data_IF_836975558514
#
_entry.id   IF_836975558514
#
_cell.length_a   1.000
_cell.length_b   1.000
_cell.length_c   1.000
_cell.angle_alpha   90.00
_cell.angle_beta   90.00
_cell.angle_gamma   90.00
#
_symmetry.space_group_name_H-M   'P 1'
#
loop_
_entity.id
_entity.type
_entity.pdbx_description
1 polymer ?
#
# COMPACT_ATOMS: atom_id res chain seq x y z
N UNK A 1 -24.56 27.95 -40.42
CA UNK A 1 -23.58 27.53 -39.73
C UNK A 1 -22.70 27.38 -40.17
N UNK A 2 -21.60 26.43 -39.36
CA UNK A 2 -20.38 26.43 -39.79
C UNK A 2 -19.97 25.24 -40.32
N UNK A 3 -19.07 24.59 -40.93
CA UNK A 3 -18.49 23.42 -41.50
C UNK A 3 -17.29 23.27 -40.32
N UNK A 4 -17.42 22.34 -39.58
CA UNK A 4 -16.32 22.11 -38.14
C UNK A 4 -16.35 20.55 -38.48
N UNK A 5 -14.71 19.97 -37.78
CA UNK A 5 -14.10 18.93 -37.75
C UNK A 5 -14.33 18.39 -35.94
N UNK A 6 -15.04 17.68 -35.47
CA UNK A 6 -15.51 17.60 -33.81
C UNK A 6 -14.53 15.98 -33.98
N UNK A 7 -13.81 16.13 -32.91
CA UNK A 7 -12.76 15.12 -32.57
C UNK A 7 -12.70 14.61 -31.31
N UNK A 8 -13.26 13.16 -30.84
CA UNK A 8 -13.03 12.72 -29.88
C UNK A 8 -12.18 11.68 -29.46
N UNK A 9 -11.31 11.59 -28.16
CA UNK A 9 -10.36 11.26 -28.13
C UNK A 9 -11.08 9.76 -27.72
N UNK A 10 -9.78 8.81 -28.76
CA UNK A 10 -10.08 7.16 -27.70
C UNK A 10 -10.93 6.99 -26.31
N UNK A 11 -10.21 7.58 -25.51
CA UNK A 11 -11.14 7.22 -23.69
C UNK A 11 -12.24 7.62 -24.19
N UNK A 12 -13.21 8.24 -24.93
CA UNK A 12 -14.54 8.93 -24.88
C UNK A 12 -15.45 8.21 -26.01
N UNK A 13 -14.42 7.77 -26.82
CA UNK A 13 -14.84 6.61 -28.10
C UNK A 13 -14.97 4.97 -27.69
N UNK A 14 -15.12 4.95 -26.71
CA UNK A 14 -14.78 3.49 -26.32
C UNK A 14 -13.90 2.33 -26.69
N UNK A 15 -12.73 2.99 -26.46
CA UNK A 15 -11.51 2.58 -27.16
C UNK A 15 -11.22 1.84 -28.81
N UNK A 16 -12.24 2.62 -29.06
CA UNK A 16 -12.10 2.46 -30.91
C UNK A 16 -11.28 3.08 -31.87
N UNK A 17 -10.38 4.05 -31.26
CA UNK A 17 -9.42 5.31 -31.64
C UNK A 17 -9.92 6.83 -31.56
N UNK A 18 -9.29 7.58 -31.85
CA UNK A 18 -9.34 8.56 -31.95
C UNK A 18 -10.87 8.77 -33.29
N UNK A 19 -11.95 9.54 -33.13
CA UNK A 19 -13.24 9.38 -33.56
C UNK A 19 -13.03 10.96 -34.38
N UNK A 20 -12.97 11.27 -35.64
CA UNK A 20 -13.34 13.08 -36.28
C UNK A 20 -14.72 12.49 -37.22
N UNK A 21 -15.44 14.10 -36.29
CA UNK A 21 -17.08 14.01 -36.68
C UNK A 21 -17.08 15.39 -37.50
N UNK A 22 -17.54 15.29 -38.77
CA UNK A 22 -17.88 16.28 -39.56
C UNK A 22 -19.42 17.04 -39.14
N UNK A 23 -19.40 18.11 -38.60
CA UNK A 23 -20.46 18.64 -38.39
C UNK A 23 -21.02 19.93 -39.03
N UNK A 24 -22.25 20.32 -39.02
CA UNK A 24 -22.61 22.24 -39.17
C UNK A 24 -22.72 22.38 -38.11
N UNK A 25 -22.37 23.65 -37.38
CA UNK A 25 -23.00 24.20 -36.10
C UNK A 25 -22.05 25.51 -35.96
N UNK A 26 -23.28 26.05 -35.22
CA UNK A 26 -23.30 27.58 -34.92
C UNK A 26 -22.14 27.77 -34.09
N UNK A 27 -22.24 27.14 -32.91
CA UNK A 27 -21.51 27.41 -31.91
C UNK A 27 -21.16 26.22 -31.49
N UNK A 28 -20.02 26.43 -30.09
CA UNK A 28 -19.78 24.99 -29.38
C UNK A 28 -21.04 24.22 -28.81
N UNK A 29 -22.27 25.00 -28.12
CA UNK A 29 -23.45 24.45 -27.58
C UNK A 29 -24.25 23.28 -28.90
N UNK A 30 -23.90 23.86 -30.12
CA UNK A 30 -25.02 23.35 -31.20
C UNK A 30 -24.21 22.05 -31.41
N UNK A 31 -22.66 22.27 -31.61
CA UNK A 31 -22.02 21.41 -31.89
C UNK A 31 -21.66 19.78 -30.83
N UNK A 32 -21.48 20.28 -29.55
CA UNK A 32 -22.07 19.24 -28.57
C UNK A 32 -23.50 18.59 -28.20
N UNK A 33 -24.48 19.03 -28.75
CA UNK A 33 -25.59 18.91 -29.10
C UNK A 33 -25.62 17.66 -29.74
N UNK A 34 -25.43 18.10 -31.31
CA UNK A 34 -25.09 17.19 -32.59
C UNK A 34 -24.25 15.90 -32.63
N UNK A 35 -23.01 16.39 -31.79
CA UNK A 35 -22.15 14.74 -31.86
C UNK A 35 -22.86 14.26 -30.88
N UNK A 36 -23.51 14.60 -29.69
CA UNK A 36 -24.18 13.90 -29.05
C UNK A 36 -25.24 12.93 -29.59
N UNK A 37 -25.58 13.75 -30.10
CA UNK A 37 -27.21 12.78 -31.09
C UNK A 37 -26.29 11.92 -31.76
N UNK A 38 -25.14 11.71 -32.68
CA UNK A 38 -24.47 11.13 -33.81
C UNK A 38 -23.59 9.60 -32.64
N UNK A 39 -23.21 10.05 -31.69
CA UNK A 39 -22.61 9.03 -30.65
C UNK A 39 -23.78 8.56 -29.63
N UNK A 40 -24.94 9.05 -29.50
CA UNK A 40 -26.14 7.95 -28.13
C UNK A 40 -25.19 8.62 -27.01
N UNK A 41 -26.07 7.33 -26.22
CA UNK A 41 -26.08 8.11 -24.62
C UNK A 41 -25.14 7.54 -24.38
N UNK A 42 -24.07 6.81 -24.16
CA UNK A 42 -22.68 6.03 -23.88
C UNK A 42 -22.20 7.56 -23.74
N UNK A 43 -21.81 8.50 -24.93
CA UNK A 43 -20.77 9.35 -24.81
C UNK A 43 -21.93 10.71 -24.42
N UNK A 44 -22.88 10.42 -23.94
CA UNK A 44 -23.75 11.52 -23.42
C UNK A 44 -23.26 11.44 -22.20
N UNK A 45 -23.55 10.58 -21.14
CA UNK A 45 -23.18 9.63 -20.35
C UNK A 45 -21.96 10.04 -19.57
N UNK A 46 -20.79 10.00 -20.23
CA UNK A 46 -19.44 10.54 -20.37
C UNK A 46 -18.94 12.13 -20.20
N UNK A 47 -20.07 12.83 -21.08
CA UNK A 47 -19.15 14.06 -21.52
C UNK A 47 -20.08 15.14 -20.83
N UNK A 48 -21.24 14.88 -20.63
CA UNK A 48 -22.34 15.25 -20.20
C UNK A 48 -22.96 15.59 -18.91
N UNK A 49 -23.27 16.46 -17.92
CA UNK A 49 -23.65 16.56 -16.64
C UNK A 49 -25.09 16.52 -16.26
N UNK A 50 -25.99 16.06 -15.62
CA UNK A 50 -27.31 15.99 -15.12
C UNK A 50 -28.38 16.85 -15.65
N UNK A 51 -27.67 18.45 -15.99
CA UNK A 51 -28.42 19.53 -16.60
C UNK A 51 -28.06 19.60 -18.25
N UNK A 52 -27.21 18.92 -19.01
CA UNK A 52 -27.09 18.42 -20.39
C UNK A 52 -25.95 19.76 -20.16
N UNK A 53 -24.96 20.16 -19.63
CA UNK A 53 -24.03 20.68 -19.84
C UNK A 53 -22.57 20.10 -19.87
N UNK A 54 -21.40 19.72 -20.81
CA UNK A 54 -20.48 19.45 -20.69
C UNK A 54 -20.08 19.56 -19.47
N UNK A 55 -19.47 18.34 -19.11
CA UNK A 55 -18.91 18.14 -16.93
C UNK A 55 -18.05 19.12 -17.39
N UNK A 56 -17.46 19.41 -16.39
CA UNK A 56 -16.48 20.66 -16.06
C UNK A 56 -14.95 20.16 -15.59
N UNK A 57 -15.26 18.68 -16.04
CA UNK A 57 -13.94 17.93 -16.37
C UNK A 57 -13.74 17.79 -18.00
N UNK A 58 -14.37 18.43 -18.84
CA UNK A 58 -14.17 18.32 -20.45
C UNK A 58 -13.28 19.46 -20.75
N UNK A 59 -12.16 19.69 -20.99
CA UNK A 59 -11.78 20.88 -21.55
C UNK A 59 -11.81 20.85 -23.19
N UNK A 60 -12.54 21.90 -23.52
CA UNK A 60 -12.42 21.79 -24.83
C UNK A 60 -11.56 22.65 -25.83
N UNK A 61 -10.74 22.59 -26.66
CA UNK A 61 -10.39 23.39 -27.59
C UNK A 61 -11.01 23.47 -29.09
N UNK A 62 -10.61 24.90 -29.75
CA UNK A 62 -10.67 25.18 -31.28
C UNK A 62 -9.65 25.58 -31.86
N UNK A 63 -8.94 24.99 -31.92
CA UNK A 63 -8.04 25.43 -33.45
C UNK A 63 -6.91 25.20 -32.05
N UNK A 64 -6.73 24.44 -31.26
CA UNK A 64 -5.75 24.46 -30.26
C UNK A 64 -5.53 25.03 -29.32
N UNK A 65 -6.54 26.13 -29.31
CA UNK A 65 -7.10 27.21 -28.08
C UNK A 65 -8.21 26.50 -27.16
N UNK A 66 -7.77 26.64 -25.54
CA UNK A 66 -8.56 26.34 -24.80
C UNK A 66 -9.82 27.07 -24.50
N UNK A 67 -10.65 26.48 -24.51
CA UNK A 67 -12.29 27.74 -24.18
C UNK A 67 -12.88 27.72 -23.05
N UNK A 68 -12.14 27.66 -21.94
CA UNK A 68 -12.65 27.68 -20.64
C UNK A 68 -12.75 29.19 -20.12
N UNK A 69 -11.35 29.43 -21.10
CA UNK A 69 -10.81 31.15 -20.54
C UNK A 69 -11.19 32.45 -21.83
N UNK A 70 -11.65 31.40 -22.86
CA UNK A 70 -12.33 32.41 -23.96
C UNK A 70 -13.61 31.96 -24.40
N UNK A 71 -14.84 32.56 -24.20
CA UNK A 71 -16.45 32.49 -24.46
C UNK A 71 -17.09 31.41 -24.25
N UNK A 72 -16.60 30.09 -23.84
CA UNK A 72 -17.21 28.96 -23.08
C UNK A 72 -18.36 28.62 -24.27
N UNK A 73 -19.45 28.34 -23.94
CA UNK A 73 -20.11 27.10 -25.10
C UNK A 73 -20.89 28.00 -26.44
N UNK A 74 -20.85 29.54 -25.58
CA UNK A 74 -21.36 30.40 -26.57
C UNK A 74 -20.26 30.83 -27.65
N UNK A 75 -19.19 30.34 -27.75
CA UNK A 75 -18.06 30.41 -28.64
C UNK A 75 -18.57 30.10 -30.04
N UNK A 76 -18.75 31.38 -30.80
CA UNK A 76 -19.57 30.89 -32.56
C UNK A 76 -18.41 30.38 -33.25
N UNK A 77 -18.17 29.20 -33.80
CA UNK A 77 -17.62 28.51 -34.92
C UNK A 77 -17.75 29.05 -36.39
N UNK A 78 -16.51 28.64 -37.05
CA UNK A 78 -16.32 29.44 -38.43
C UNK A 78 -16.22 28.07 -39.28
N UNK A 79 -15.99 28.15 -40.57
CA UNK A 79 -15.81 27.40 -41.52
C UNK A 79 -14.40 26.76 -41.37
N UNK A 80 -14.00 25.34 -41.04
CA UNK A 80 -12.70 24.87 -40.84
C UNK A 80 -11.81 24.87 -39.65
N UNK A 81 -12.99 25.06 -38.81
CA UNK A 81 -12.70 24.93 -37.38
C UNK A 81 -12.56 23.68 -36.59
N UNK A 82 -11.91 23.06 -35.95
CA UNK A 82 -11.50 22.04 -35.23
C UNK A 82 -11.65 21.98 -33.92
N UNK A 83 -12.51 21.34 -33.68
CA UNK A 83 -13.06 21.55 -32.24
C UNK A 83 -12.59 20.03 -31.71
N UNK A 84 -11.88 19.74 -30.54
CA UNK A 84 -11.07 18.70 -29.87
C UNK A 84 -11.55 18.86 -28.05
N UNK A 85 -12.07 18.11 -28.00
CA UNK A 85 -12.36 17.47 -26.51
C UNK A 85 -11.00 16.44 -25.69
N UNK A 86 -10.80 17.30 -24.76
CA UNK A 86 -10.51 16.76 -23.34
C UNK A 86 -10.44 16.46 -22.24
N UNK A 87 -10.91 15.30 -21.60
CA UNK A 87 -11.02 15.01 -20.13
C UNK A 87 -10.28 16.12 -19.31
N UNK A 88 -10.89 17.00 -18.65
CA UNK A 88 -10.33 17.94 -17.50
C UNK A 88 -9.46 16.91 -16.51
N UNK A 89 -8.52 17.62 -16.26
CA UNK A 89 -7.65 16.84 -14.96
C UNK A 89 -8.03 17.98 -14.15
N UNK A 90 -8.63 17.58 -12.91
CA UNK A 90 -8.66 18.95 -11.71
C UNK A 90 -7.65 19.18 -11.20
N UNK A 91 -6.73 19.28 -11.46
CA UNK A 91 -5.25 19.26 -10.06
C UNK A 91 -4.34 20.15 -10.59
N UNK A 92 -3.72 20.96 -11.75
CA UNK A 92 -2.82 21.40 -12.23
C UNK A 92 -1.68 20.72 -12.72
N UNK A 93 -1.41 19.33 -12.53
CA UNK A 93 -0.86 18.62 -12.80
C UNK A 93 -1.58 17.54 -13.98
N UNK A 94 -1.64 17.59 -15.57
CA UNK A 94 -2.60 17.12 -16.29
C UNK A 94 -1.49 15.68 -16.12
N UNK A 95 -2.35 14.43 -16.18
CA UNK A 95 -1.92 13.44 -16.67
C UNK A 95 -1.31 13.22 -17.48
N UNK A 96 -0.23 13.01 -18.09
CA UNK A 96 0.68 12.90 -19.16
C UNK A 96 -0.04 11.94 -20.47
N UNK A 97 -0.08 11.97 -21.17
CA UNK A 97 -0.48 10.85 -22.73
C UNK A 97 -0.22 9.54 -21.97
N UNK A 98 0.66 9.43 -21.68
CA UNK A 98 1.10 8.04 -21.41
C UNK A 98 0.95 7.43 -19.74
N UNK A 99 0.35 8.43 -18.86
CA UNK A 99 -0.17 7.92 -17.65
C UNK A 99 -1.74 7.63 -18.07
N UNK A 100 -2.70 8.66 -18.76
CA UNK A 100 -3.89 8.40 -19.46
C UNK A 100 -4.24 6.80 -20.36
N UNK A 101 -2.82 6.60 -20.88
CA UNK A 101 -3.04 5.37 -21.41
C UNK A 101 -2.93 4.58 -20.28
N UNK A 102 -1.83 4.00 -19.76
CA UNK A 102 -1.27 3.59 -18.10
C UNK A 102 -2.83 3.24 -17.61
N UNK A 103 -3.21 4.14 -17.43
CA UNK A 103 -4.57 3.87 -16.37
C UNK A 103 -6.07 3.97 -16.84
N UNK A 104 -5.85 3.93 -18.30
CA UNK A 104 -7.16 4.00 -19.22
C UNK A 104 -8.44 3.42 -18.68
N UNK A 105 -8.37 2.16 -17.68
CA UNK A 105 -9.07 1.21 -17.72
C UNK A 105 -9.56 1.63 -16.26
N UNK A 106 -8.70 2.05 -15.68
CA UNK A 106 -9.44 2.21 -14.13
C UNK A 106 -10.08 4.02 -14.46
N UNK A 107 -9.50 4.66 -15.03
CA UNK A 107 -10.30 6.11 -15.28
C UNK A 107 -11.75 5.73 -15.49
N UNK A 108 -12.01 4.95 -16.22
CA UNK A 108 -13.24 4.42 -17.01
C UNK A 108 -14.20 3.65 -15.95
N UNK A 109 -13.91 3.39 -14.63
CA UNK A 109 -14.49 2.73 -13.80
C UNK A 109 -15.07 3.78 -13.08
N UNK A 110 -16.83 3.79 -12.84
CA UNK A 110 -17.57 4.74 -12.45
C UNK A 110 -17.26 5.09 -11.16
N UNK A 111 -16.66 4.01 -10.35
CA UNK A 111 -16.21 3.97 -9.36
C UNK A 111 -14.94 5.17 -8.53
N UNK A 112 -13.95 5.05 -9.41
CA UNK A 112 -12.85 5.79 -9.73
C UNK A 112 -13.11 6.52 -10.34
N UNK A 113 -13.57 6.64 -11.67
CA UNK A 113 -13.23 7.97 -12.55
C UNK A 113 -12.24 9.23 -12.46
N UNK A 114 -11.86 9.75 -13.16
CA UNK A 114 -10.65 10.98 -13.19
C UNK A 114 -9.92 11.59 -11.87
N UNK A 115 -11.24 11.91 -10.75
CA UNK A 115 -11.01 12.47 -10.03
C UNK A 115 -10.85 11.41 -8.84
N UNK A 116 -11.34 10.32 -8.27
CA UNK A 116 -10.39 8.86 -7.84
C UNK A 116 -9.29 8.57 -8.18
N UNK A 117 -8.75 9.14 -9.73
CA UNK A 117 -7.22 8.92 -10.00
C UNK A 117 -6.65 9.55 -9.55
N UNK A 118 -6.74 11.14 -9.48
CA UNK A 118 -6.44 12.19 -9.24
C UNK A 118 -6.00 12.07 -7.33
N UNK A 119 -6.82 12.23 -6.56
CA UNK A 119 -6.80 11.39 -5.24
C UNK A 119 -5.49 10.21 -5.08
N UNK A 120 -6.04 9.43 -6.20
CA UNK A 120 -4.89 8.04 -5.84
C UNK A 120 -3.46 8.81 -5.91
N UNK A 121 -3.12 9.43 -6.86
CA UNK A 121 -1.79 9.80 -7.08
C UNK A 121 -1.13 11.23 -6.10
N UNK A 122 -2.16 11.50 -5.50
CA UNK A 122 -2.21 12.23 -4.55
C UNK A 122 -2.04 11.77 -2.68
N UNK A 123 -2.08 10.16 -2.69
CA UNK A 123 -2.46 9.61 -1.93
C UNK A 123 -0.70 8.86 -1.35
N UNK A 124 -0.70 8.84 0.10
CA UNK A 124 0.67 8.07 0.93
C UNK A 124 -0.04 7.11 1.63
N UNK A 125 0.28 5.93 1.51
CA UNK A 125 -0.23 4.56 1.64
C UNK A 125 1.09 3.97 2.39
N UNK A 126 1.16 3.51 3.46
CA UNK A 126 1.84 2.93 4.22
C UNK A 126 1.68 1.42 4.56
N UNK A 127 1.92 0.95 4.06
CA UNK A 127 2.26 -0.87 3.84
C UNK A 127 2.93 -1.30 4.79
N UNK A 128 2.65 -2.07 6.16
CA UNK A 128 3.33 -2.69 7.01
C UNK A 128 3.57 -4.07 6.78
N UNK A 129 4.59 -4.27 6.31
CA UNK A 129 4.51 -6.00 6.10
C UNK A 129 4.79 -6.03 4.74
N UNK A 130 5.96 -6.92 4.14
CA UNK A 130 5.90 -7.08 2.56
C UNK A 130 5.95 -8.63 2.71
N UNK A 131 5.20 -9.12 3.01
CA UNK A 131 5.07 -10.87 3.42
C UNK A 131 4.28 -11.29 2.23
N UNK A 132 3.26 -12.15 3.17
CA UNK A 132 2.42 -12.87 2.04
C UNK A 132 1.22 -11.78 1.98
N UNK A 133 0.66 -11.37 2.31
CA UNK A 133 -0.54 -10.35 2.59
C UNK A 133 0.37 -9.15 2.00
N UNK A 134 1.32 -8.44 2.01
CA UNK A 134 1.81 -6.97 1.91
C UNK A 134 2.33 -6.92 0.13
N UNK A 135 2.83 -8.28 -0.78
CA UNK A 135 2.93 -8.38 -1.65
C UNK A 135 1.72 -8.38 -2.76
N UNK A 136 0.75 -9.06 -2.24
CA UNK A 136 -0.45 -8.28 -3.33
C UNK A 136 -0.90 -7.06 -3.29
N UNK A 137 -1.31 -6.78 -2.09
CA UNK A 137 -0.97 -4.96 -1.47
C UNK A 137 0.00 -4.08 -2.44
N UNK A 138 1.02 -4.50 -2.26
CA UNK A 138 1.81 -3.50 -2.77
C UNK A 138 1.89 -3.49 -4.29
N UNK A 139 1.76 -4.47 -4.57
CA UNK A 139 1.51 -4.68 -6.53
C UNK A 139 0.13 -3.94 -7.18
N UNK A 140 -0.84 -3.97 -6.49
CA UNK A 140 -2.18 -3.65 -7.06
C UNK A 140 -1.87 -1.81 -6.60
N UNK A 141 -1.34 -1.54 -5.54
CA UNK A 141 -1.66 -0.21 -4.58
C UNK A 141 -0.44 0.24 -6.05
N UNK A 142 0.57 -0.06 -5.95
CA UNK A 142 1.14 0.39 -7.61
C UNK A 142 1.30 0.12 -9.01
N UNK A 143 0.25 -0.31 -8.52
CA UNK A 143 -0.25 -0.38 -10.45
C UNK A 143 -1.31 0.21 -10.50
N UNK A 144 -2.04 0.40 -9.06
CA UNK A 144 -3.20 1.31 -9.29
C UNK A 144 -3.12 3.10 -9.21
N UNK A 145 -1.33 3.01 -9.33
CA UNK A 145 -0.90 4.75 -9.55
C UNK A 145 -1.75 5.46 -7.87
N UNK A 146 -0.76 4.70 -6.69
CA UNK A 146 -1.07 5.63 -5.84
C UNK A 146 0.47 6.45 -5.92
N UNK A 147 0.23 7.58 -5.40
CA UNK A 147 1.44 8.15 -5.55
C UNK A 147 2.66 8.51 -4.90
N UNK A 148 2.51 7.97 -3.29
CA UNK A 148 3.49 7.85 -2.47
C UNK A 148 3.25 5.76 -1.81
N UNK A 149 3.97 4.96 -1.51
CA UNK A 149 4.14 4.02 -0.93
C UNK A 149 5.43 3.78 -0.41
N UNK A 150 5.25 3.62 1.56
CA UNK A 150 6.07 3.49 2.18
C UNK A 150 6.11 1.78 2.53
N UNK A 151 6.97 1.11 2.12
CA UNK A 151 7.01 -0.29 2.84
C UNK A 151 8.11 -0.44 3.65
N UNK A 152 7.21 -1.21 4.91
CA UNK A 152 8.13 -1.15 6.21
C UNK A 152 7.99 -2.82 6.55
N UNK A 153 8.98 -3.57 6.40
CA UNK A 153 9.66 -4.80 6.90
C UNK A 153 10.58 -4.75 7.64
N UNK A 154 11.15 -6.03 8.46
CA UNK A 154 12.75 -5.77 8.75
C UNK A 154 13.03 -7.81 8.39
N UNK A 155 12.31 -8.23 7.85
CA UNK A 155 12.89 -9.37 7.02
C UNK A 155 13.65 -9.40 6.09
N UNK A 156 14.45 -10.45 6.23
CA UNK A 156 15.40 -10.76 4.73
C UNK A 156 14.83 -11.63 4.38
N UNK A 157 14.65 -11.85 2.49
CA UNK A 157 14.03 -12.81 2.04
C UNK A 157 14.65 -14.56 2.30
N UNK A 158 13.58 -15.27 2.56
CA UNK A 158 13.98 -16.49 2.85
C UNK A 158 13.53 -18.00 1.48
N UNK A 159 14.18 -19.07 1.35
CA UNK A 159 13.20 -19.89 0.14
C UNK A 159 12.31 -19.90 0.75
N UNK A 160 11.33 -20.15 1.77
CA UNK A 160 10.31 -20.73 2.33
C UNK A 160 9.02 -19.33 2.21
N UNK A 161 9.82 -18.31 1.56
CA UNK A 161 8.77 -17.21 0.68
C UNK A 161 8.02 -17.42 -0.27
N UNK A 162 9.18 -17.82 -1.12
CA UNK A 162 8.76 -17.53 -2.61
C UNK A 162 7.55 -18.73 -2.68
N UNK A 163 6.84 -19.37 -2.78
CA UNK A 163 5.89 -19.69 -2.67
C UNK A 163 4.67 -18.70 -2.71
N UNK A 164 4.51 -17.91 -1.81
CA UNK A 164 3.57 -17.01 -1.62
C UNK A 164 3.77 -15.32 -1.59
N UNK A 165 5.32 -15.08 -2.03
CA UNK A 165 5.92 -13.58 -1.98
C UNK A 165 6.33 -13.21 -3.52
N UNK A 166 5.49 -13.11 -4.67
CA UNK A 166 5.89 -12.92 -5.80
C UNK A 166 6.68 -11.71 -6.27
N UNK A 167 6.93 -11.06 -5.60
CA UNK A 167 7.91 -9.66 -5.59
C UNK A 167 9.45 -10.29 -5.37
N UNK A 168 9.53 -11.46 -4.98
CA UNK A 168 10.71 -12.13 -4.49
C UNK A 168 11.13 -13.29 -5.60
N UNK A 169 12.46 -13.40 -5.84
CA UNK A 169 12.67 -14.80 -6.92
C UNK A 169 14.18 -15.18 -5.94
N UNK A 170 14.88 -16.61 -6.67
CA UNK A 170 16.26 -17.40 -5.82
C UNK A 170 17.11 -16.34 -5.57
N UNK A 171 16.98 -15.57 -7.12
CA UNK A 171 18.24 -14.32 -7.10
C UNK A 171 18.50 -13.03 -5.95
N UNK A 172 17.16 -13.39 -5.09
CA UNK A 172 17.14 -12.46 -4.06
C UNK A 172 17.30 -13.17 -2.85
N UNK A 173 17.35 -14.35 -2.33
CA UNK A 173 17.60 -15.27 -1.29
C UNK A 173 18.58 -14.56 -0.32
N UNK A 174 18.21 -14.09 1.13
CA UNK A 174 19.16 -13.14 1.93
C UNK A 174 19.45 -11.67 1.23
N UNK A 175 18.32 -11.09 0.76
CA UNK A 175 18.14 -9.89 0.46
C UNK A 175 17.38 -9.33 1.47
N UNK A 176 17.28 -7.57 1.97
CA UNK A 176 16.12 -6.98 2.90
C UNK A 176 14.86 -7.07 1.87
N UNK A 177 13.75 -7.52 2.41
CA UNK A 177 12.54 -7.41 1.70
C UNK A 177 11.93 -6.46 1.51
N UNK A 178 12.24 -5.37 1.87
CA UNK A 178 11.68 -3.93 1.89
C UNK A 178 12.58 -3.22 0.34
N UNK A 179 14.31 -3.70 0.35
CA UNK A 179 14.90 -3.30 -1.08
C UNK A 179 14.64 -3.71 -1.97
N UNK A 180 14.28 -5.00 -2.32
CA UNK A 180 14.12 -6.15 -2.92
C UNK A 180 13.05 -5.78 -3.57
N UNK A 181 11.97 -5.51 -2.75
CA UNK A 181 10.44 -4.97 -3.18
C UNK A 181 10.60 -4.04 -3.75
N UNK A 182 11.30 -3.05 -3.69
CA UNK A 182 11.24 -0.99 -3.87
C UNK A 182 11.96 -1.23 -5.64
N UNK A 183 12.93 -2.33 -5.60
CA UNK A 183 13.29 -2.56 -6.95
C UNK A 183 12.45 -2.97 -7.99
N UNK A 184 11.38 -3.67 -7.50
CA UNK A 184 10.77 -4.38 -8.52
C UNK A 184 9.19 -3.33 -8.39
N UNK A 185 9.18 -2.78 -7.88
CA UNK A 185 7.93 -1.56 -7.54
C UNK A 185 8.08 -0.75 -8.58
N UNK A 186 9.48 -0.12 -8.44
CA UNK A 186 9.87 1.15 -9.09
C UNK A 186 9.85 0.68 -10.27
N UNK A 187 10.16 -0.35 -10.94
CA UNK A 187 10.28 -1.27 -12.13
C UNK A 187 8.38 -1.49 -12.60
N UNK A 188 7.91 -1.45 -11.98
CA UNK A 188 6.48 -1.84 -12.41
C UNK A 188 5.78 -0.74 -12.74
N UNK A 189 6.28 0.41 -12.02
CA UNK A 189 5.59 1.71 -11.74
C UNK A 189 6.48 2.35 -11.85
N UNK A 190 7.18 3.51 -12.72
CA UNK A 190 7.99 4.42 -11.86
C UNK A 190 7.38 5.95 -11.78
N UNK A 191 6.19 6.36 -11.78
CA UNK A 191 6.00 7.18 -11.82
C UNK A 191 4.84 7.08 -9.75
N UNK A 192 5.24 6.10 -9.40
CA UNK A 192 5.36 6.04 -7.86
C UNK A 192 6.26 6.23 -7.15
N UNK A 193 6.54 6.91 -5.99
CA UNK A 193 7.44 7.20 -5.34
C UNK A 193 7.63 5.64 -4.20
N UNK A 194 8.22 5.35 -4.20
CA UNK A 194 8.57 3.91 -3.09
C UNK A 194 9.95 4.42 -2.15
N UNK A 195 9.10 4.00 -0.97
CA UNK A 195 9.89 4.90 0.23
C UNK A 195 10.15 3.41 1.13
N UNK A 196 11.32 2.49 0.47
CA UNK A 196 11.35 1.42 1.67
C UNK A 196 12.35 1.65 3.56
N UNK A 197 11.49 1.04 4.17
CA UNK A 197 11.98 1.55 5.62
C UNK A 197 12.01 -0.17 6.47
N UNK A 198 13.30 -0.25 6.86
CA UNK A 198 13.95 -1.56 6.79
C UNK A 198 13.98 -1.64 8.72
N UNK A 199 13.01 -1.77 9.27
CA UNK A 199 12.45 -1.99 10.29
C UNK A 199 11.43 -2.51 11.12
N UNK A 200 11.58 -2.85 12.17
CA UNK A 200 10.50 -3.45 13.21
C UNK A 200 9.22 -2.50 13.60
N UNK A 201 8.43 -3.05 13.62
CA UNK A 201 7.19 -2.67 14.02
C UNK A 201 7.21 -2.79 15.98
N UNK A 202 7.22 -1.74 16.22
CA UNK A 202 7.26 -1.86 17.94
C UNK A 202 6.63 -0.68 18.31
N UNK A 203 6.18 -0.42 19.97
CA UNK A 203 5.46 0.63 20.73
C UNK A 203 6.30 1.89 20.53
N UNK A 204 8.00 1.38 20.00
CA UNK A 204 8.60 2.78 20.30
C UNK A 204 9.01 3.56 18.87
N UNK A 205 8.90 2.28 18.17
CA UNK A 205 8.73 2.95 16.31
C UNK A 205 7.84 3.05 15.50
N UNK A 206 6.62 2.20 15.72
CA UNK A 206 5.25 2.39 15.18
C UNK A 206 4.73 3.78 14.93
N UNK A 207 4.85 4.96 15.72
CA UNK A 207 4.15 6.64 15.60
C UNK A 207 5.26 7.08 14.13
N UNK A 208 6.33 6.79 14.20
CA UNK A 208 7.26 7.53 13.76
C UNK A 208 7.22 6.90 11.93
N UNK A 209 6.82 5.55 11.84
CA UNK A 209 6.49 4.42 10.97
C UNK A 209 4.98 5.25 10.04
N UNK A 210 4.31 5.59 11.18
CA UNK A 210 2.69 5.49 10.59
C UNK A 210 2.78 7.76 9.33
N UNK A 211 3.03 8.26 10.82
CA UNK A 211 3.11 9.79 10.84
C UNK A 211 3.44 10.49 8.88
N UNK A 212 2.39 11.05 8.94
CA UNK A 212 2.25 11.67 7.84
C UNK A 212 2.42 11.22 6.46
N UNK A 213 1.53 10.33 6.63
CA UNK A 213 0.70 9.18 5.64
C UNK A 213 -1.24 9.05 5.31
N UNK A 214 -1.81 9.16 4.70
CA UNK A 214 -3.08 9.19 5.07
C UNK A 214 -3.54 8.01 5.46
N UNK A 215 -3.21 7.18 5.39
CA UNK A 215 -3.68 5.50 5.32
C UNK A 215 -2.62 4.01 5.40
N UNK A 216 -2.78 3.68 6.52
CA UNK A 216 -1.83 2.47 6.78
C UNK A 216 -2.60 1.21 6.34
N UNK A 217 -2.17 0.11 6.12
CA UNK A 217 -2.32 -1.29 5.66
C UNK A 217 -1.48 -2.29 6.61
N UNK A 218 -2.12 -2.84 7.36
CA UNK A 218 -1.72 -3.80 8.44
C UNK A 218 -1.58 -5.41 7.23
N UNK A 219 -0.24 -5.48 7.23
CA UNK A 219 -0.22 -6.47 6.31
C UNK A 219 0.79 -7.35 7.50
N UNK A 220 0.94 -7.23 8.87
CA UNK A 220 1.78 -8.54 9.70
C UNK A 220 1.20 -9.66 10.06
N UNK A 221 2.68 -9.98 10.70
CA UNK A 221 1.88 -11.23 11.17
C UNK A 221 2.37 -11.94 12.66
N UNK A 222 2.60 -10.68 13.58
CA UNK A 222 3.10 -10.49 14.83
C UNK A 222 1.76 -9.62 15.68
N UNK A 223 1.12 -10.17 16.43
CA UNK A 223 0.26 -9.55 17.14
C UNK A 223 0.44 -7.87 18.28
N UNK A 224 1.85 -8.63 18.50
CA UNK A 224 2.50 -7.22 19.31
C UNK A 224 2.97 -6.05 18.22
N UNK A 225 3.44 -6.17 17.38
CA UNK A 225 3.19 -5.34 16.03
C UNK A 225 1.90 -4.60 15.64
N UNK A 226 1.29 -5.33 15.55
CA UNK A 226 -0.13 -5.08 15.52
C UNK A 226 -0.73 -4.55 16.27
N UNK A 227 -0.79 -4.23 17.64
CA UNK A 227 -1.56 -3.46 18.78
C UNK A 227 -0.42 -2.17 18.45
N UNK A 228 0.97 -2.30 18.73
CA UNK A 228 1.76 -0.99 18.30
C UNK A 228 1.28 -0.36 17.43
N UNK A 229 1.28 -0.83 16.09
CA UNK A 229 0.64 -0.02 14.54
C UNK A 229 -0.90 0.66 14.97
N UNK A 230 -1.66 -0.56 15.39
CA UNK A 230 -3.05 -0.07 16.07
C UNK A 230 -3.51 1.34 16.92
N UNK A 231 -2.05 0.57 18.20
CA UNK A 231 -2.53 2.52 19.03
C UNK A 231 -1.56 3.66 18.36
N UNK A 232 -0.72 3.70 17.17
CA UNK A 232 -0.23 4.77 16.74
C UNK A 232 -1.01 5.05 15.59
N UNK A 233 -1.92 4.34 15.11
CA UNK A 233 -2.83 4.78 13.99
C UNK A 233 -3.97 5.77 14.96
N UNK A 234 -4.27 4.88 15.97
CA UNK A 234 -5.62 5.42 17.05
C UNK A 234 -4.79 7.15 17.39
N UNK A 235 -3.62 7.16 18.19
CA UNK A 235 -3.20 8.28 18.50
C UNK A 235 -2.74 9.46 17.59
N UNK A 236 -2.31 9.31 16.04
CA UNK A 236 -2.14 10.11 15.03
C UNK A 236 -3.69 10.59 13.91
N UNK A 237 -4.48 9.43 14.46
CA UNK A 237 -5.38 9.65 14.02
C UNK A 237 -5.31 9.21 12.39
N UNK A 238 -4.85 8.19 11.76
CA UNK A 238 -4.68 7.89 10.77
C UNK A 238 -5.62 6.56 10.24
N UNK A 239 -5.96 6.34 9.65
CA UNK A 239 -7.37 5.15 9.45
C UNK A 239 -6.42 3.99 8.85
N UNK A 240 -6.46 2.70 9.09
CA UNK A 240 -5.72 1.45 9.31
C UNK A 240 -6.69 0.23 8.31
N UNK A 241 -6.51 -0.16 7.90
CA UNK A 241 -6.91 -1.28 7.50
C UNK A 241 -6.30 -2.57 7.87
N UNK A 242 -7.05 -3.23 9.01
CA UNK A 242 -6.70 -4.59 9.79
C UNK A 242 -7.17 -5.86 8.56
N UNK A 243 -5.77 -6.98 8.37
CA UNK A 243 -5.82 -8.00 7.56
C UNK A 243 -5.13 -9.64 8.33
N UNK A 244 -5.88 -10.08 8.49
CA UNK A 244 -5.01 -11.53 9.10
C UNK A 244 -5.43 -13.00 8.10
N UNK A 245 -4.82 -13.49 8.16
CA UNK A 245 -4.80 -15.08 7.00
C UNK A 245 -3.77 -16.24 8.07
N UNK A 246 -4.34 -17.54 8.29
CA UNK A 246 -4.29 -18.45 8.83
C UNK A 246 -4.48 -19.50 7.77
N UNK A 247 -3.61 -20.66 7.73
CA UNK A 247 -4.42 -22.09 6.96
C UNK A 247 -4.89 -21.37 5.77
N UNK A 248 -5.99 -22.04 5.34
CA UNK A 248 -7.17 -21.80 4.70
C UNK A 248 -8.08 -20.19 4.79
N UNK A 249 -8.07 -20.16 6.04
CA UNK A 249 -8.97 -18.61 6.05
C UNK A 249 -8.10 -16.89 6.61
N UNK A 250 -9.00 -16.67 6.24
CA UNK A 250 -8.76 -14.79 5.91
C UNK A 250 -9.65 -13.98 6.68
N UNK A 251 -9.28 -12.64 7.10
CA UNK A 251 -9.95 -11.86 7.63
C UNK A 251 -9.75 -10.11 7.40
N UNK A 252 -10.76 -9.33 7.43
CA UNK A 252 -10.47 -8.47 7.05
C UNK A 252 -11.04 -7.18 7.53
N UNK A 253 -10.71 -6.15 8.49
CA UNK A 253 -11.56 -4.72 8.93
C UNK A 253 -11.09 -3.55 8.97
N UNK A 254 -11.32 -2.45 9.03
CA UNK A 254 -11.54 -0.98 8.60
C UNK A 254 -11.27 -0.29 9.67
N UNK A 255 -10.56 -0.03 10.25
CA UNK A 255 -10.50 0.48 11.63
C UNK A 255 -10.65 2.49 10.85
N UNK A 256 -11.61 3.22 11.62
CA UNK A 256 -11.57 4.46 11.47
C UNK A 256 -11.01 5.25 12.92
N UNK A 257 -9.81 5.85 13.47
CA UNK A 257 -9.89 6.04 14.66
C UNK A 257 -10.76 7.17 15.14
N UNK A 258 -11.13 6.90 16.50
CA UNK A 258 -12.28 7.70 16.83
C UNK A 258 -13.79 7.38 16.38
N UNK A 259 -14.11 6.62 15.27
CA UNK A 259 -15.27 6.44 15.14
C UNK A 259 -15.72 4.85 14.92
N UNK A 260 -14.78 3.90 14.75
CA UNK A 260 -15.13 2.36 14.91
C UNK A 260 -14.52 2.25 15.98
N UNK A 261 -14.80 0.51 16.21
CA UNK A 261 -14.21 -0.29 17.28
C UNK A 261 -12.76 -0.44 16.48
N UNK A 262 -11.73 -0.43 17.05
CA UNK A 262 -10.03 -0.43 16.85
C UNK A 262 -10.04 -2.79 17.57
N UNK A 263 -8.36 -2.93 17.04
CA UNK A 263 -8.07 -3.97 17.22
C UNK A 263 -8.52 -4.71 18.87
N UNK A 264 -7.87 -3.67 19.49
CA UNK A 264 -7.94 -4.15 21.33
C UNK A 264 -9.64 -3.46 21.58
N UNK A 265 -10.66 -3.16 20.64
CA UNK A 265 -12.01 -3.71 21.12
C UNK A 265 -12.27 -5.11 20.68
N UNK A 266 -12.01 -5.87 19.86
CA UNK A 266 -11.89 -7.08 19.67
C UNK A 266 -10.99 -7.64 20.52
N UNK A 267 -9.97 -7.19 20.32
CA UNK A 267 -8.87 -8.56 21.00
C UNK A 267 -8.20 -7.44 22.13
N UNK A 268 -8.94 -7.47 23.28
CA UNK A 268 -8.54 -6.54 24.48
C UNK A 268 -6.96 -7.21 24.56
N UNK A 269 -6.54 -7.95 25.04
CA UNK A 269 -5.04 -8.60 25.44
C UNK A 269 -4.83 -9.95 24.62
N UNK A 270 -5.11 -10.26 23.81
CA UNK A 270 -4.06 -11.47 23.10
C UNK A 270 -2.82 -11.18 23.04
N UNK A 271 -2.39 -12.56 23.52
CA UNK A 271 -1.02 -13.04 23.61
C UNK A 271 -0.83 -13.36 22.65
N UNK A 272 1.01 -13.46 22.15
CA UNK A 272 1.28 -14.46 20.84
C UNK A 272 1.42 -15.53 21.12
N UNK A 273 1.38 -16.16 22.54
CA UNK A 273 1.48 -17.77 22.75
C UNK A 273 0.01 -18.42 22.40
N UNK A 274 -1.28 -17.74 22.54
CA UNK A 274 -2.79 -17.94 22.46
C UNK A 274 -3.02 -18.24 21.10
N UNK A 275 -2.05 -17.69 19.54
CA UNK A 275 -2.44 -17.56 18.81
C UNK A 275 -1.09 -18.97 17.50
N UNK A 276 -2.28 -19.59 16.95
CA UNK A 276 -1.44 -20.47 15.81
C UNK A 276 -0.60 -19.33 14.97
N UNK A 277 0.63 -20.05 14.57
CA UNK A 277 1.37 -18.75 13.78
C UNK A 277 1.23 -19.75 12.43
N UNK A 278 1.45 -18.72 11.36
CA UNK A 278 1.60 -18.83 9.72
C UNK A 278 2.85 -20.25 9.36
N UNK A 279 3.84 -20.13 10.77
CA UNK A 279 5.20 -21.02 10.50
C UNK A 279 4.81 -22.18 11.08
N UNK A 280 3.88 -22.65 11.81
CA UNK A 280 3.03 -23.53 12.33
C UNK A 280 1.95 -23.99 11.34
N UNK A 281 0.72 -23.78 11.16
CA UNK A 281 -0.46 -24.31 10.35
C UNK A 281 -0.31 -23.80 8.87
N UNK A 282 1.06 -23.17 8.67
CA UNK A 282 0.68 -22.76 7.47
C UNK A 282 0.01 -21.90 6.73
N UNK A 283 -0.01 -21.91 5.31
CA UNK A 283 -0.75 -20.78 4.37
C UNK A 283 -1.19 -21.33 3.36
N UNK A 284 -2.19 -20.70 2.38
CA UNK A 284 -2.76 -21.31 1.75
C UNK A 284 -2.84 -19.91 0.86
N UNK A 285 -2.01 -19.78 -0.27
CA UNK A 285 -1.03 -18.80 -1.31
C UNK A 285 -2.85 -18.00 -1.59
N UNK A 286 -3.38 -18.23 -2.13
CA UNK A 286 -4.59 -17.91 -2.53
C UNK A 286 -5.80 -17.22 -1.60
N UNK A 287 -5.48 -17.29 -0.15
CA UNK A 287 -6.41 -16.69 0.76
C UNK A 287 -5.52 -15.31 0.85
N UNK A 288 -4.20 -15.30 0.95
CA UNK A 288 -3.18 -14.09 1.25
C UNK A 288 -3.73 -12.71 -0.45
N UNK A 289 -4.20 -13.08 -1.05
CA UNK A 289 -4.54 -12.91 -2.48
C UNK A 289 -6.58 -12.34 -2.08
N UNK A 290 -7.05 -13.06 -1.58
CA UNK A 290 -8.31 -12.56 -1.57
C UNK A 290 -8.28 -11.16 -0.55
N UNK A 291 -7.54 -11.87 0.66
CA UNK A 291 -7.26 -10.72 2.07
C UNK A 291 -6.82 -9.24 1.41
N UNK A 292 -5.62 -9.75 1.11
CA UNK A 292 -4.75 -8.43 -0.32
C UNK A 292 -5.85 -7.68 -1.15
N UNK A 293 -6.56 -8.00 -1.79
CA UNK A 293 -7.81 -7.52 -2.51
C UNK A 293 -8.64 -6.84 -1.79
N UNK A 294 -9.36 -7.38 -1.11
CA UNK A 294 -9.90 -6.82 -0.03
C UNK A 294 -9.44 -5.37 0.61
N UNK A 295 -8.51 -5.92 1.07
CA UNK A 295 -7.37 -4.16 1.62
C UNK A 295 -7.38 -2.96 0.76
N UNK A 296 -7.01 -3.27 -0.22
CA UNK A 296 -6.89 -2.24 -1.00
C UNK A 296 -8.02 -2.16 -1.42
N UNK A 297 -9.19 -2.59 -1.83
CA UNK A 297 -10.32 -1.92 -2.36
C UNK A 297 -10.98 -1.21 -1.12
N UNK A 298 -10.68 -1.63 0.45
CA UNK A 298 -11.44 -0.37 1.48
C UNK A 298 -10.30 0.27 1.33
N UNK A 299 -8.77 0.61 1.89
CA UNK A 299 -8.04 1.55 1.32
C UNK A 299 -8.09 2.32 0.18
N UNK A 300 -8.97 2.10 -1.17
CA UNK A 300 -9.51 2.95 -2.24
C UNK A 300 -10.38 3.66 -2.02
N UNK A 301 -11.33 3.18 -1.48
CA UNK A 301 -12.96 3.79 -1.09
C UNK A 301 -12.38 4.80 -0.40
N UNK A 302 -11.34 4.86 0.75
CA UNK A 302 -10.90 6.01 1.67
C UNK A 302 -10.19 6.46 1.10
N UNK A 303 -9.10 6.45 0.31
CA UNK A 303 -8.42 7.27 -0.37
C UNK A 303 -9.44 8.42 -1.37
N UNK A 304 -10.56 7.48 -2.13
CA UNK A 304 -11.14 8.50 -2.82
C UNK A 304 -12.22 9.38 -2.20
N UNK A 305 -12.98 9.26 -1.17
CA UNK A 305 -13.69 10.19 -0.02
C UNK A 305 -14.87 9.33 -0.59
N UNK A 306 -14.91 7.89 -0.23
CA UNK A 306 -16.50 7.00 -0.25
C UNK A 306 -16.20 6.22 1.53
N UNK A 307 -17.16 6.15 1.65
CA UNK A 307 -17.61 5.55 2.82
C UNK A 307 -17.00 3.77 2.85
N UNK A 308 -15.87 3.45 3.56
CA UNK A 308 -15.53 1.79 3.94
C UNK A 308 -16.61 1.12 3.98
N UNK A 309 -16.57 0.08 3.58
CA UNK A 309 -17.43 -1.21 3.81
C UNK A 309 -17.62 -2.08 4.90
N UNK A 310 -16.18 -2.00 5.71
CA UNK A 310 -15.64 -2.67 6.91
C UNK A 310 -15.20 -1.93 7.59
N UNK A 311 -16.14 -0.73 8.13
CA UNK A 311 -16.48 0.17 9.12
C UNK A 311 -17.13 -1.10 10.39
N UNK A 312 -16.99 -1.33 11.48
CA UNK A 312 -17.28 -2.10 12.28
C UNK A 312 -17.87 -3.50 12.05
N UNK A 313 -17.32 -3.70 11.29
CA UNK A 313 -17.67 -5.14 10.37
C UNK A 313 -16.33 -5.90 10.43
N UNK A 314 -16.22 -7.19 10.63
CA UNK A 314 -15.42 -8.07 10.36
C UNK A 314 -15.52 -8.86 9.12
N UNK A 315 -14.69 -8.72 8.14
CA UNK A 315 -14.76 -9.96 7.22
C UNK A 315 -14.67 -10.93 7.69
N UNK A 316 -14.68 -12.09 7.38
CA UNK A 316 -14.03 -13.05 7.76
C UNK A 316 -14.20 -14.19 5.78
N UNK A 317 -13.48 -14.56 5.64
CA UNK A 317 -13.26 -15.68 3.93
C UNK A 317 -12.73 -16.86 4.18
N UNK A 318 -13.26 -17.89 3.95
CA UNK A 318 -12.81 -19.20 4.18
C UNK A 318 -12.95 -20.10 2.57
N UNK A 319 -11.08 -20.38 2.56
CA UNK A 319 -11.85 -21.58 0.95
C UNK A 319 -11.78 -22.97 1.14
N UNK A 320 -12.15 -23.36 2.39
CA UNK A 320 -12.30 -24.94 2.44
C UNK A 320 -13.67 -25.04 2.35
N UNK A 321 -15.01 -24.11 2.47
CA UNK A 321 -15.92 -24.06 2.21
C UNK A 321 -16.37 -22.41 1.61
N UNK A 322 -15.74 -22.19 0.39
CA UNK A 322 -15.84 -21.12 0.05
C UNK A 322 -16.64 -20.07 -0.08
N UNK A 323 -17.04 -19.03 1.30
CA UNK A 323 -17.69 -18.21 1.97
C UNK A 323 -16.99 -16.76 2.27
N UNK A 324 -18.25 -15.83 2.91
CA UNK A 324 -17.78 -14.14 3.01
C UNK A 324 -18.60 -13.93 3.97
N UNK A 325 -18.35 -14.32 5.18
CA UNK A 325 -18.87 -13.85 6.44
C UNK A 325 -18.88 -12.53 7.37
N UNK A 326 -20.12 -11.58 7.47
CA UNK A 326 -19.57 -10.29 8.13
C UNK A 326 -20.30 -10.55 9.57
N UNK A 327 -18.94 -9.98 10.28
CA UNK A 327 -19.65 -9.62 12.04
C UNK A 327 -20.10 -8.79 12.18
N UNK A 328 -20.72 -8.30 13.27
CA UNK A 328 -20.93 -6.78 13.59
C UNK A 328 -19.97 -6.56 14.63
N UNK A 329 -18.96 -5.88 14.94
CA UNK A 329 -17.87 -4.94 15.76
C UNK A 329 -18.20 -3.88 16.37
N UNK A 330 -18.76 -3.75 17.95
CA UNK A 330 -18.66 -2.58 18.34
C UNK A 330 -17.15 -2.00 18.71
N UNK A 331 -17.23 -0.28 18.69
CA UNK A 331 -16.30 0.09 19.59
C UNK A 331 -16.89 0.22 21.29
N UNK A 332 -15.67 -0.43 22.14
CA UNK A 332 -16.16 -0.93 23.45
C UNK A 332 -15.47 1.02 23.84
N UNK A 333 -16.31 1.32 25.41
CA UNK A 333 -15.98 2.61 26.06
C UNK A 333 -14.71 2.38 26.71
N UNK A 334 -14.66 1.28 27.16
CA UNK A 334 -13.43 1.13 29.03
C UNK A 334 -12.42 0.47 27.41
N UNK A 335 -11.98 0.44 25.92
CA UNK A 335 -11.14 0.53 25.20
C UNK A 335 -9.81 1.09 25.80
N UNK A 336 -8.49 0.11 26.15
CA UNK A 336 -7.55 0.98 26.47
C UNK A 336 -6.74 1.60 25.27
N UNK A 337 -6.63 1.43 24.24
CA UNK A 337 -6.73 2.31 23.19
C UNK A 337 -7.23 3.20 22.56
N UNK A 338 -9.25 3.32 22.50
CA UNK A 338 -9.38 3.84 21.52
C UNK A 338 -10.80 4.44 22.65
N UNK A 339 -11.06 3.82 23.56
CA UNK A 339 -12.33 3.78 24.43
C UNK A 339 -11.97 5.75 25.37
N UNK A 340 -13.29 6.03 25.16
CA UNK A 340 -13.76 7.48 26.20
C UNK A 340 -13.05 7.36 27.49
N UNK A 341 -13.54 5.99 28.55
CA UNK A 341 -13.38 5.84 29.64
C UNK A 341 -12.44 5.10 29.93
N UNK A 342 -11.19 5.30 29.07
CA UNK A 342 -10.00 4.71 28.90
C UNK A 342 -9.15 5.41 30.81
N UNK A 343 -9.10 3.81 31.57
CA UNK A 343 -8.30 4.10 32.67
C UNK A 343 -7.18 4.30 31.94
N UNK A 344 -6.17 5.43 32.37
CA UNK A 344 -4.75 5.34 31.77
C UNK A 344 -4.17 4.27 33.32
N UNK A 345 -4.24 3.21 33.47
CA UNK A 345 -3.56 2.45 33.68
C UNK A 345 -2.47 2.76 33.96
N UNK A 346 -1.38 2.92 35.04
CA UNK A 346 -0.91 3.88 35.12
C UNK A 346 0.78 3.38 33.90
N UNK A 347 1.21 4.48 33.39
CA UNK A 347 2.63 4.71 32.78
C UNK A 347 3.18 4.12 33.80
N UNK A 348 3.17 3.10 33.78
CA UNK A 348 4.51 1.92 34.35
C UNK A 348 5.58 2.23 33.66
N UNK A 349 6.61 3.16 34.18
CA UNK A 349 7.65 3.88 33.38
C UNK A 349 8.25 2.56 32.99
N UNK A 350 7.93 1.62 31.88
CA UNK A 350 8.29 0.56 31.16
C UNK A 350 9.66 0.85 30.58
N UNK A 351 10.84 0.86 32.07
CA UNK A 351 11.93 1.31 31.81
C UNK A 351 12.42 0.86 30.30
N UNK A 352 12.39 1.49 29.30
CA UNK A 352 12.80 1.08 28.05
C UNK A 352 13.96 0.15 27.79
N UNK A 353 13.52 -1.04 27.20
CA UNK A 353 14.38 -2.06 27.10
C UNK A 353 15.48 -1.65 25.94
N UNK A 354 16.47 -1.65 25.74
CA UNK A 354 17.58 -0.93 24.89
C UNK A 354 17.26 -1.87 23.66
N UNK A 355 17.36 -3.17 23.60
CA UNK A 355 17.14 -4.10 22.64
C UNK A 355 15.29 -4.74 23.20
N UNK A 356 14.69 -4.98 22.00
CA UNK A 356 13.61 -5.93 21.97
C UNK A 356 14.49 -7.20 21.16
N UNK A 357 14.11 -8.26 22.01
CA UNK A 357 14.43 -9.87 21.21
C UNK A 357 13.07 -10.67 21.22
N UNK A 358 13.17 -11.40 20.15
CA UNK A 358 12.14 -11.73 19.69
C UNK A 358 12.37 -13.12 18.61
N UNK A 359 11.66 -14.46 19.23
CA UNK A 359 12.31 -15.72 19.11
C UNK A 359 11.04 -15.98 17.55
N UNK A 360 11.49 -16.50 16.06
CA UNK A 360 10.71 -16.42 15.02
C UNK A 360 10.52 -18.06 15.30
N UNK A 361 9.30 -18.75 15.43
CA UNK A 361 9.63 -19.92 15.14
C UNK A 361 9.30 -20.92 13.76
N UNK A 362 9.85 -21.77 13.66
CA UNK A 362 9.70 -22.33 12.16
C UNK A 362 10.48 -21.97 11.26
N UNK A 363 11.83 -20.64 11.07
CA UNK A 363 12.70 -20.64 10.03
C UNK A 363 13.49 -21.17 10.01
N UNK A 364 14.09 -21.19 8.67
CA UNK A 364 15.72 -22.29 8.20
C UNK A 364 15.51 -23.70 8.79
N UNK A 365 14.65 -24.68 8.18
CA UNK A 365 14.83 -25.80 7.91
C UNK A 365 14.83 -26.10 10.01
N UNK A 366 14.13 -25.91 10.48
CA UNK A 366 13.99 -25.99 12.05
C UNK A 366 15.10 -25.06 12.72
N UNK A 367 15.79 -23.74 12.08
CA UNK A 367 16.80 -23.54 13.29
C UNK A 367 16.25 -22.27 13.81
N UNK A 368 16.61 -22.38 15.04
CA UNK A 368 16.10 -21.04 16.11
C UNK A 368 16.44 -19.68 15.41
N UNK A 369 15.70 -18.67 15.05
CA UNK A 369 15.48 -17.61 14.45
C UNK A 369 15.48 -16.91 15.51
N UNK A 370 15.94 -15.08 15.75
CA UNK A 370 16.27 -14.40 16.54
C UNK A 370 16.51 -13.15 16.38
N UNK A 371 15.40 -11.97 16.46
CA UNK A 371 15.02 -10.74 15.78
C UNK A 371 15.57 -9.62 17.02
N UNK A 372 16.51 -9.06 16.89
CA UNK A 372 17.25 -8.23 17.87
C UNK A 372 16.77 -6.60 17.15
N UNK A 373 16.41 -6.00 17.81
CA UNK A 373 15.81 -4.45 17.61
C UNK A 373 15.75 -3.61 18.67
N UNK A 374 17.18 -2.83 18.38
CA UNK A 374 16.83 -1.67 19.07
C UNK A 374 15.64 -1.12 19.26
N UNK A 375 15.36 -0.59 20.79
CA UNK A 375 14.64 0.09 20.65
C UNK A 375 14.44 1.89 20.04
N UNK A 376 15.38 2.18 20.39
CA UNK A 376 16.11 3.25 19.90
C UNK A 376 16.89 2.82 18.24
N UNK A 377 16.35 2.87 17.13
CA UNK A 377 16.42 2.29 15.62
C UNK A 377 18.16 3.46 15.47
N UNK A 378 19.31 3.26 15.51
CA UNK A 378 20.79 3.99 15.26
C UNK A 378 20.96 3.58 13.76
N UNK A 379 21.23 4.39 13.06
CA UNK A 379 21.59 4.17 11.37
C UNK A 379 22.98 3.54 11.95
N UNK A 380 23.31 1.84 11.11
CA UNK A 380 24.61 1.18 11.49
C UNK A 380 25.35 1.55 9.85
N UNK A 381 26.59 1.49 10.17
CA UNK A 381 27.46 1.29 8.87
C UNK A 381 28.09 0.14 8.57
N UNK A 382 26.65 -0.22 7.75
CA UNK A 382 27.14 -1.70 6.78
C UNK A 382 28.26 -2.23 6.05
N UNK A 383 29.18 -1.00 5.89
CA UNK A 383 30.65 -1.05 5.52
C UNK A 383 31.53 -1.40 6.35
N UNK A 384 31.11 -0.92 7.64
CA UNK A 384 32.06 -1.87 8.95
C UNK A 384 31.32 -3.10 9.05
N UNK A 385 29.68 -3.40 9.70
CA UNK A 385 29.40 -4.54 10.04
C UNK A 385 30.00 -5.73 8.75
N UNK A 386 30.18 -5.42 7.48
CA UNK A 386 30.38 -6.47 6.35
C UNK A 386 31.96 -6.65 6.78
N UNK A 387 33.19 -5.88 7.10
CA UNK A 387 34.10 -5.98 7.87
C UNK A 387 34.55 -7.11 8.81
N UNK A 388 33.28 -6.05 9.89
CA UNK A 388 33.35 -7.23 10.75
C UNK A 388 33.23 -9.00 10.70
N UNK A 389 32.09 -8.73 9.98
CA UNK A 389 31.22 -10.14 9.64
C UNK A 389 32.45 -11.44 8.98
N UNK A 390 33.82 -10.29 8.20
CA UNK A 390 34.72 -10.96 7.78
C UNK A 390 36.11 -11.27 8.54
N UNK A 391 35.64 -10.65 9.36
CA UNK A 391 36.86 -10.89 10.56
C UNK A 391 36.17 -11.92 11.28
N UNK A 392 34.83 -11.73 11.96
CA UNK A 392 34.37 -13.19 12.50
C UNK A 392 34.71 -14.14 11.82
N UNK A 393 34.85 -14.41 10.26
CA UNK A 393 34.87 -15.95 9.88
C UNK A 393 33.81 -15.93 8.56
N UNK A 394 32.31 -14.84 8.97
CA UNK A 394 31.41 -15.15 7.96
C UNK A 394 31.88 -14.36 6.35
N UNK A 395 31.10 -15.32 5.65
CA UNK A 395 31.22 -14.64 4.50
C UNK A 395 29.99 -14.56 4.06
N UNK A 396 30.37 -12.88 3.41
CA UNK A 396 28.94 -11.85 3.16
C UNK A 396 28.23 -12.45 1.80
N UNK A 397 27.17 -12.59 1.90
CA UNK A 397 26.00 -13.54 0.67
C UNK A 397 25.43 -12.25 -0.21
N UNK A 398 25.15 -11.39 0.85
CA UNK A 398 24.33 -10.19 0.33
C UNK A 398 24.60 -9.05 0.92
N UNK A 399 25.21 -8.02 0.18
CA UNK A 399 25.20 -6.59 -0.12
C UNK A 399 24.09 -5.30 -0.27
N UNK A 400 24.01 -5.15 0.70
CA UNK A 400 22.73 -4.07 -0.14
C UNK A 400 22.62 -2.52 0.46
N UNK A 401 22.13 -1.76 0.29
CA UNK A 401 22.11 -0.09 0.97
C UNK A 401 21.36 -0.05 2.21
N UNK A 402 20.07 -1.13 2.47
CA UNK A 402 19.73 -1.16 3.33
C UNK A 402 19.81 -2.37 4.71
N UNK A 403 20.48 -3.74 4.04
CA UNK A 403 21.62 -4.27 4.92
C UNK A 403 22.00 -5.26 4.46
N UNK A 404 22.76 -6.38 4.70
CA UNK A 404 23.67 -7.12 4.64
C UNK A 404 23.25 -8.67 5.23
N UNK A 405 23.58 -9.26 4.59
CA UNK A 405 23.60 -10.66 5.03
C UNK A 405 25.04 -11.42 5.14
N UNK A 406 25.00 -12.22 6.20
CA UNK A 406 26.69 -12.93 6.23
C UNK A 406 26.20 -14.47 6.74
N UNK A 407 27.13 -15.00 6.29
CA UNK A 407 26.74 -17.02 6.64
C UNK A 407 28.24 -17.23 6.94
N UNK A 408 28.51 -18.12 8.25
CA UNK A 408 29.56 -18.94 8.78
C UNK A 408 29.33 -20.03 8.23
N UNK A 409 30.48 -20.99 8.85
CA UNK A 409 31.17 -22.06 8.28
C UNK A 409 30.07 -23.27 9.15
N UNK A 410 29.18 -22.57 10.10
CA UNK A 410 28.65 -23.26 11.59
C UNK A 410 26.92 -23.10 10.64
N UNK A 411 26.79 -22.68 9.27
CA UNK A 411 25.67 -22.44 8.80
C UNK A 411 24.71 -21.19 9.59
N UNK A 412 25.53 -20.69 10.30
CA UNK A 412 24.42 -20.17 11.65
C UNK A 412 24.83 -18.46 10.35
N UNK A 413 23.23 -17.75 10.22
CA UNK A 413 23.34 -16.70 9.03
C UNK A 413 22.76 -14.96 10.11
N UNK A 414 23.48 -14.26 10.19
CA UNK A 414 23.14 -13.17 10.25
C UNK A 414 23.20 -12.31 9.24
N UNK A 415 21.60 -11.08 9.29
CA UNK A 415 21.22 -10.03 8.24
C UNK A 415 21.32 -8.95 9.27
N UNK A 416 21.74 -7.89 9.21
CA UNK A 416 21.73 -6.52 9.78
C UNK A 416 21.10 -5.58 9.31
N UNK A 417 20.07 -4.65 8.90
CA UNK A 417 19.68 -3.90 8.75
C UNK A 417 20.02 -2.59 8.71
N UNK A 418 20.01 -1.47 8.07
CA UNK A 418 20.33 -0.34 8.14
C UNK A 418 19.98 0.44 9.46
N UNK A 419 18.74 0.37 9.85
CA UNK A 419 18.49 0.59 11.33
C UNK A 419 19.06 -0.33 12.43
N UNK A 420 19.89 -1.14 12.14
CA UNK A 420 20.67 -1.34 13.63
C UNK A 420 19.95 -2.76 13.79
N UNK A 421 18.73 -3.19 13.65
CA UNK A 421 17.93 -4.34 13.50
C UNK A 421 18.78 -5.54 12.77
N UNK A 422 18.94 -6.91 13.35
CA UNK A 422 19.30 -8.34 13.39
C UNK A 422 18.19 -8.97 13.35
N UNK A 423 18.52 -10.20 12.01
CA UNK A 423 18.41 -11.43 12.11
C UNK A 423 19.22 -12.77 12.47
N UNK A 424 19.17 -13.22 13.52
CA UNK A 424 20.38 -14.14 13.41
C UNK A 424 19.54 -15.45 13.53
N UNK A 425 20.12 -16.86 12.84
CA UNK A 425 19.86 -17.77 12.51
C UNK A 425 21.01 -18.67 12.56
N UNK A 426 20.02 -20.07 14.01
CA UNK A 426 21.21 -20.93 14.12
C UNK A 426 21.80 -20.22 15.54
N UNK A 427 21.34 -19.17 16.32
CA UNK A 427 21.55 -19.13 17.87
C UNK A 427 21.00 -20.22 18.52
N UNK A 428 21.88 -20.92 19.66
CA UNK A 428 21.30 -21.51 20.70
C UNK A 428 19.60 -21.16 21.35
N UNK A 429 19.87 -19.68 21.76
CA UNK A 429 19.81 -19.65 22.63
C UNK A 429 19.31 -17.82 22.74
N UNK A 430 18.41 -17.08 23.10
CA UNK A 430 18.43 -15.66 23.58
C UNK A 430 19.89 -15.31 23.63
N UNK A 431 20.94 -15.42 24.68
CA UNK A 431 21.97 -14.70 25.08
C UNK A 431 23.06 -15.38 23.84
N UNK A 432 23.34 -16.48 23.69
CA UNK A 432 24.08 -16.57 21.88
C UNK A 432 23.72 -15.31 21.13
N UNK A 433 22.29 -15.46 20.79
CA UNK A 433 22.07 -14.29 19.78
C UNK A 433 22.41 -12.64 20.14
N UNK A 434 22.50 -12.87 21.04
CA UNK A 434 22.70 -11.54 21.89
C UNK A 434 24.28 -11.29 21.64
N UNK A 435 25.01 -12.30 22.00
CA UNK A 435 26.31 -12.00 22.19
C UNK A 435 26.87 -11.84 20.63
N UNK A 436 26.32 -13.13 19.82
CA UNK A 436 26.38 -12.24 18.29
C UNK A 436 26.28 -11.12 17.80
N UNK A 437 25.11 -10.37 18.07
CA UNK A 437 24.58 -8.85 17.80
C UNK A 437 25.62 -7.96 18.49
N UNK A 438 26.22 -8.10 19.65
CA UNK A 438 27.17 -7.07 20.04
C UNK A 438 28.54 -7.67 19.77
N UNK A 439 29.04 -8.27 19.00
CA UNK A 439 30.28 -8.86 18.66
C UNK A 439 30.27 -8.34 17.52
N UNK A 440 28.96 -8.18 16.21
CA UNK A 440 29.08 -7.42 14.83
C UNK A 440 28.53 -5.76 15.20
N UNK A 441 28.06 -5.21 16.56
CA UNK A 441 28.28 -3.99 16.66
C UNK A 441 29.45 -3.29 17.08
N UNK A 442 30.11 -3.67 18.26
CA UNK A 442 31.24 -3.54 18.95
C UNK A 442 32.70 -3.32 18.05
N UNK A 443 32.39 -3.99 16.79
CA UNK A 443 33.66 -3.84 15.88
C UNK A 443 33.28 -3.07 14.41
N UNK A 444 32.33 -2.56 14.17
CA UNK A 444 32.22 -1.99 13.25
C UNK A 444 32.19 -0.08 13.23
#
# INVERSE_FOLDING_TARGET
>A
MAKVEFTVPSVLNKGQGEKKLPIEAADLQDAFNKVSEQMGDDFKRRVFDHNGKPRSLINIYVNGKNMRFSGGMTTALKDGDNVYILPAVAGGAELTSEELQRYSRQVMLEEIGFEGMEKLRAAKVCVVGAGGIGNPVLTQLVGMGVGKIRVVDRDVIEVTNLHRQHLYTDEDIGRVKVEAAADRLRKMNPNVEIEPVPTSVTKYTAESIVKGFDIVIDALDSIDARYALNDACIKLNIPLIYAGAIGVTGSVCTILPNKSACIRCRFPELNEEEMPACSTEGVHPSILYLVAGVEVSEAVKIIIGKEPSLVNTLLIMDLEGPSFERFQIARAEECPACGTTRTISGQQQVTAKELIIEELCGRDRGKRTWTITPANPVPVNLGGISKTAETLGYQVRTRGTLGITATNASKMSVSFLSSGAATIVGAKDEEEAVTVYNNFIKSS
#
